data_IF_215874506066
#
_entry.id   IF_215874506066
#
_cell.length_a   1.000
_cell.length_b   1.000
_cell.length_c   1.000
_cell.angle_alpha   90.00
_cell.angle_beta   90.00
_cell.angle_gamma   90.00
#
_symmetry.space_group_name_H-M   'P 1'
#
loop_
_entity.id
_entity.type
_entity.pdbx_description
1 polymer ?
#
# COMPACT_ATOMS: atom_id res chain seq x y z
N UNK A 1 -17.90 -52.56 -68.60
CA UNK A 1 -18.28 -50.72 -68.01
C UNK A 1 -17.58 -50.95 -66.62
N UNK A 2 -16.25 -50.33 -66.37
CA UNK A 2 -15.53 -50.11 -65.03
C UNK A 2 -16.11 -48.05 -64.70
N UNK A 3 -16.49 -48.14 -63.68
CA UNK A 3 -16.86 -46.86 -62.80
C UNK A 3 -16.06 -46.38 -61.80
N UNK A 4 -14.90 -45.57 -62.29
CA UNK A 4 -14.15 -44.75 -61.24
C UNK A 4 -15.19 -44.13 -60.47
N UNK A 5 -14.77 -44.09 -58.96
CA UNK A 5 -14.94 -43.30 -58.27
C UNK A 5 -14.38 -42.31 -58.24
N UNK A 6 -14.26 -40.96 -57.87
CA UNK A 6 -13.42 -39.90 -57.78
C UNK A 6 -13.67 -40.07 -56.29
N UNK A 7 -12.53 -40.21 -54.92
CA UNK A 7 -13.12 -39.70 -53.60
C UNK A 7 -12.55 -38.03 -53.52
N UNK A 8 -13.30 -37.05 -53.68
CA UNK A 8 -13.04 -35.78 -52.96
C UNK A 8 -12.34 -35.47 -51.74
N UNK A 9 -11.63 -35.71 -51.36
CA UNK A 9 -10.93 -35.00 -50.43
C UNK A 9 -11.25 -33.49 -50.02
N UNK A 10 -12.28 -33.53 -48.99
CA UNK A 10 -12.22 -31.64 -49.10
C UNK A 10 -11.76 -31.76 -47.21
N UNK A 11 -10.59 -31.21 -47.54
CA UNK A 11 -9.36 -30.53 -46.59
C UNK A 11 -9.72 -29.28 -46.08
N UNK A 12 -10.51 -29.73 -44.86
CA UNK A 12 -11.68 -28.66 -44.08
C UNK A 12 -9.99 -27.78 -43.28
N UNK A 13 -9.55 -26.42 -43.41
CA UNK A 13 -8.54 -25.84 -43.00
C UNK A 13 -9.10 -24.89 -42.15
N UNK A 14 -9.20 -25.15 -40.47
CA UNK A 14 -10.14 -24.81 -39.24
C UNK A 14 -8.40 -23.76 -39.64
N UNK A 15 -8.81 -22.47 -40.21
CA UNK A 15 -8.20 -21.17 -39.89
C UNK A 15 -9.29 -20.87 -38.23
N UNK A 16 -8.05 -21.33 -36.84
CA UNK A 16 -8.26 -20.25 -35.99
C UNK A 16 -8.26 -18.93 -35.95
N UNK A 17 -9.46 -18.35 -36.18
CA UNK A 17 -9.49 -16.99 -35.88
C UNK A 17 -9.52 -16.66 -34.14
N UNK A 18 -8.40 -16.33 -34.17
CA UNK A 18 -8.29 -16.14 -32.67
C UNK A 18 -8.97 -14.46 -32.37
N UNK A 19 -9.85 -14.55 -31.53
CA UNK A 19 -10.96 -13.25 -31.55
C UNK A 19 -9.82 -12.39 -31.27
N UNK A 20 -10.13 -11.26 -31.15
CA UNK A 20 -10.05 -10.06 -31.56
C UNK A 20 -8.77 -9.64 -29.88
N UNK A 21 -9.78 -10.32 -29.12
CA UNK A 21 -9.59 -10.14 -27.47
C UNK A 21 -8.40 -11.38 -27.04
N UNK A 22 -8.24 -13.02 -28.04
CA UNK A 22 -7.03 -13.27 -27.56
C UNK A 22 -5.58 -12.78 -28.26
N UNK A 23 -5.54 -11.35 -29.20
CA UNK A 23 -4.84 -11.29 -29.83
C UNK A 23 -4.15 -10.24 -28.97
N UNK A 24 -4.99 -9.57 -28.12
CA UNK A 24 -4.27 -8.42 -26.86
C UNK A 24 -2.97 -9.17 -26.12
N UNK A 25 -3.35 -10.22 -25.45
CA UNK A 25 -2.80 -10.72 -24.82
C UNK A 25 -1.43 -11.63 -25.39
N UNK A 26 -1.36 -12.15 -26.70
CA UNK A 26 -0.72 -12.62 -27.29
C UNK A 26 0.43 -11.22 -27.99
N UNK A 27 -0.54 -10.43 -27.91
CA UNK A 27 0.98 -8.97 -28.26
C UNK A 27 1.72 -9.00 -27.33
N UNK A 28 1.13 -8.18 -26.00
CA UNK A 28 1.71 -8.51 -24.38
C UNK A 28 2.80 -8.90 -24.51
N UNK A 29 2.39 -10.77 -24.40
CA UNK A 29 3.75 -11.81 -24.24
C UNK A 29 4.77 -11.59 -25.00
N UNK A 30 3.96 -10.83 -26.20
CA UNK A 30 5.36 -10.93 -27.29
C UNK A 30 6.21 -9.74 -27.12
N UNK A 31 5.69 -8.48 -26.70
CA UNK A 31 6.71 -7.26 -25.88
C UNK A 31 7.34 -8.36 -24.89
N UNK A 32 6.74 -8.37 -23.77
CA UNK A 32 7.37 -8.80 -22.69
C UNK A 32 7.98 -9.69 -22.84
N UNK A 33 8.55 -10.53 -24.06
CA UNK A 33 9.76 -11.36 -24.06
C UNK A 33 11.14 -10.70 -24.26
N UNK A 34 10.38 -9.49 -25.44
CA UNK A 34 11.66 -8.81 -25.60
C UNK A 34 12.90 -8.38 -24.10
N UNK A 35 13.79 -8.42 -24.62
CA UNK A 35 15.02 -7.72 -24.08
C UNK A 35 14.40 -6.54 -22.94
N UNK A 36 14.53 -5.77 -21.75
CA UNK A 36 13.98 -4.71 -21.36
C UNK A 36 14.41 -3.35 -22.21
N UNK A 37 16.21 -3.79 -22.39
CA UNK A 37 16.83 -2.20 -22.73
C UNK A 37 16.37 -2.20 -24.07
N UNK A 38 15.79 -3.03 -24.99
CA UNK A 38 15.19 -3.29 -26.58
C UNK A 38 13.69 -2.77 -26.56
N UNK A 39 13.20 -2.71 -25.54
CA UNK A 39 11.54 -2.91 -25.94
C UNK A 39 11.16 -1.02 -26.08
N UNK A 40 10.10 -1.28 -26.90
CA UNK A 40 10.20 0.25 -27.37
C UNK A 40 8.44 0.36 -25.73
N UNK A 41 8.15 2.10 -25.54
CA UNK A 41 7.54 2.03 -24.40
C UNK A 41 5.97 1.41 -24.92
N UNK A 42 5.56 0.68 -23.80
CA UNK A 42 4.50 -0.18 -23.77
C UNK A 42 3.60 0.84 -24.74
N UNK A 43 3.14 1.90 -24.10
CA UNK A 43 2.32 3.23 -24.75
C UNK A 43 1.78 3.28 -26.55
N UNK A 44 3.21 2.80 -26.77
CA UNK A 44 3.75 2.86 -28.21
C UNK A 44 3.13 1.85 -28.93
N UNK A 45 2.71 0.75 -28.46
CA UNK A 45 1.85 -0.67 -28.48
C UNK A 45 0.52 -0.09 -29.61
N UNK A 46 0.00 -0.88 -30.18
CA UNK A 46 -1.47 -0.57 -30.87
C UNK A 46 -2.26 -1.20 -29.92
N UNK A 47 -2.16 -2.19 -29.35
CA UNK A 47 -2.75 -2.35 -28.59
C UNK A 47 -2.73 -2.04 -27.01
N UNK A 48 -2.15 -1.52 -26.89
CA UNK A 48 -2.09 -0.61 -25.40
C UNK A 48 -3.04 0.03 -24.56
N UNK A 49 -4.17 0.51 -26.44
CA UNK A 49 -5.69 1.70 -25.75
C UNK A 49 -6.68 0.16 -25.96
N UNK A 50 -6.35 -0.56 -26.27
CA UNK A 50 -7.82 -1.49 -26.04
C UNK A 50 -8.49 -1.58 -24.87
N UNK A 51 -9.94 -1.97 -25.14
CA UNK A 51 -10.74 -2.52 -24.06
C UNK A 51 -10.39 -4.40 -23.59
N UNK A 52 -10.10 -4.42 -22.56
CA UNK A 52 -9.85 -5.50 -21.58
C UNK A 52 -11.31 -6.13 -21.32
N UNK A 53 -11.48 -7.62 -21.40
CA UNK A 53 -12.00 -8.33 -20.60
C UNK A 53 -11.86 -8.63 -19.33
N UNK A 54 -12.31 -8.84 -17.95
CA UNK A 54 -12.12 -9.28 -16.87
C UNK A 54 -11.20 -10.11 -17.07
N UNK A 55 -11.28 -11.52 -17.89
CA UNK A 55 -9.72 -12.40 -17.92
C UNK A 55 -8.58 -12.04 -18.26
N UNK A 56 -8.74 -11.27 -19.23
CA UNK A 56 -7.42 -10.52 -19.96
C UNK A 56 -6.83 -9.04 -19.36
N UNK A 57 -7.84 -8.93 -18.51
CA UNK A 57 -7.37 -7.89 -17.56
C UNK A 57 -6.33 -8.52 -16.19
N UNK A 58 -6.93 -9.34 -15.94
CA UNK A 58 -6.31 -10.18 -14.83
C UNK A 58 -4.90 -11.08 -15.44
N UNK A 59 -5.17 -11.43 -16.36
CA UNK A 59 -3.99 -12.22 -17.16
C UNK A 59 -3.02 -11.27 -17.34
N UNK A 60 -3.14 -9.97 -17.65
CA UNK A 60 -2.46 -8.68 -17.80
C UNK A 60 -1.76 -8.54 -16.74
N UNK A 61 -2.38 -7.86 -15.68
CA UNK A 61 -2.06 -7.80 -14.30
C UNK A 61 -0.79 -8.72 -13.93
N UNK A 62 -1.07 -10.40 -14.09
CA UNK A 62 -0.37 -11.01 -13.99
C UNK A 62 1.09 -11.26 -14.42
N UNK A 63 1.45 -10.61 -15.56
CA UNK A 63 2.26 -10.47 -16.49
C UNK A 63 3.15 -9.50 -16.49
N UNK A 64 1.91 -8.30 -16.28
CA UNK A 64 2.85 -7.03 -16.02
C UNK A 64 3.78 -7.16 -14.83
N UNK A 65 3.19 -7.36 -13.83
CA UNK A 65 3.77 -7.38 -12.33
C UNK A 65 4.61 -8.11 -11.98
N UNK A 66 4.89 -9.28 -12.87
CA UNK A 66 5.59 -10.24 -12.69
C UNK A 66 7.02 -9.58 -12.94
N UNK A 67 7.05 -8.96 -14.66
CA UNK A 67 7.57 -8.34 -15.09
C UNK A 67 8.55 -7.59 -14.72
N UNK A 68 8.03 -6.19 -13.69
CA UNK A 68 8.52 -5.42 -12.93
C UNK A 68 9.07 -6.12 -11.32
N UNK A 69 8.54 -7.03 -10.79
CA UNK A 69 9.23 -8.01 -9.91
C UNK A 69 10.57 -8.35 -10.23
N UNK A 70 10.48 -9.05 -11.48
CA UNK A 70 12.00 -9.81 -11.94
C UNK A 70 12.86 -8.00 -12.14
N UNK A 71 12.87 -7.35 -12.96
CA UNK A 71 13.27 -6.34 -13.29
C UNK A 71 13.89 -5.45 -11.69
N UNK A 72 12.93 -5.36 -10.53
CA UNK A 72 13.38 -4.95 -9.16
C UNK A 72 14.51 -6.11 -8.83
N UNK A 73 14.36 -7.46 -8.96
CA UNK A 73 15.19 -8.84 -8.36
C UNK A 73 16.41 -8.12 -8.63
N UNK A 74 16.69 -7.79 -9.80
CA UNK A 74 18.18 -7.72 -10.22
C UNK A 74 18.71 -6.50 -9.94
N UNK A 75 17.94 -5.61 -9.75
CA UNK A 75 18.65 -4.18 -9.13
C UNK A 75 18.38 -4.15 -7.50
N UNK A 76 17.49 -4.76 -6.58
CA UNK A 76 17.71 -5.13 -4.97
C UNK A 76 18.10 -5.98 -4.85
N UNK A 77 18.39 -6.93 -5.02
CA UNK A 77 19.60 -8.24 -4.67
C UNK A 77 20.50 -7.78 -3.89
N UNK A 78 21.41 -6.75 -4.47
CA UNK A 78 22.68 -6.69 -3.66
C UNK A 78 22.13 -5.90 -2.50
N UNK A 79 21.14 -4.61 -2.47
CA UNK A 79 21.01 -4.19 -1.46
C UNK A 79 20.41 -4.78 -0.47
N UNK A 80 19.56 -5.80 -0.47
CA UNK A 80 19.03 -6.77 -0.20
C UNK A 80 20.09 -7.59 1.16
N UNK A 81 20.85 -7.95 0.39
CA UNK A 81 22.06 -8.93 0.63
C UNK A 81 23.10 -7.91 1.97
N UNK A 82 23.10 -6.61 1.36
CA UNK A 82 24.24 -5.73 2.04
C UNK A 82 23.19 -5.10 3.31
N UNK A 83 21.89 -5.29 3.45
CA UNK A 83 21.14 -4.66 3.97
C UNK A 83 21.22 -2.88 4.46
N UNK A 84 21.47 -2.74 3.47
CA UNK A 84 21.52 -1.09 2.73
C UNK A 84 20.67 -0.57 1.65
N UNK A 85 19.26 -0.32 1.81
CA UNK A 85 18.29 0.32 1.04
C UNK A 85 19.12 1.67 0.35
N UNK A 86 18.97 1.95 -1.28
CA UNK A 86 19.26 3.49 -1.90
C UNK A 86 18.07 3.88 -2.44
N UNK A 87 18.16 5.13 -2.02
CA UNK A 87 16.85 5.90 -3.08
C UNK A 87 17.74 7.01 -3.40
N UNK A 88 18.28 7.83 -4.60
CA UNK A 88 18.68 8.88 -5.04
C UNK A 88 19.77 9.07 -4.20
N UNK A 89 20.23 9.76 -2.96
CA UNK A 89 20.78 10.38 -1.92
C UNK A 89 20.59 9.73 -0.97
N UNK A 90 19.11 9.44 -0.55
CA UNK A 90 18.52 9.15 0.52
C UNK A 90 19.48 7.15 1.13
N UNK A 91 19.60 7.09 2.13
CA UNK A 91 19.77 5.39 2.64
C UNK A 91 19.50 4.78 3.63
N UNK A 92 18.74 3.84 3.42
CA UNK A 92 18.28 2.62 4.80
C UNK A 92 19.11 1.53 5.01
N UNK A 93 19.91 1.80 5.81
CA UNK A 93 20.39 0.60 6.70
C UNK A 93 19.62 -0.29 7.72
N UNK A 94 19.65 -1.31 7.37
CA UNK A 94 18.38 -2.25 8.41
C UNK A 94 19.43 -3.84 8.53
N UNK A 95 18.49 -4.31 9.91
CA UNK A 95 19.08 -5.77 9.56
C UNK A 95 17.41 -6.37 10.36
N UNK A 96 17.72 -7.82 10.31
CA UNK A 96 16.25 -8.48 10.70
C UNK A 96 17.00 -9.60 10.84
N UNK A 97 15.56 -10.26 11.78
CA UNK A 97 15.40 -11.16 12.14
C UNK A 97 14.06 -12.13 11.90
N UNK A 98 14.37 -13.55 11.43
CA UNK A 98 13.34 -14.18 10.51
C UNK A 98 13.14 -15.52 12.11
N UNK A 99 11.42 -15.68 12.38
CA UNK A 99 10.57 -16.37 13.01
C UNK A 99 10.20 -17.26 12.97
N UNK A 100 9.71 -18.13 13.35
CA UNK A 100 9.07 -19.39 13.02
C UNK A 100 8.70 -20.18 11.56
N UNK A 101 8.20 -21.08 11.18
CA UNK A 101 8.12 -21.47 9.96
C UNK A 101 7.16 -20.42 8.69
N UNK A 102 7.57 -20.91 7.36
CA UNK A 102 6.62 -19.64 6.46
C UNK A 102 5.55 -20.13 6.56
N UNK A 103 4.54 -19.07 6.87
CA UNK A 103 3.06 -19.68 6.42
C UNK A 103 2.88 -20.00 4.80
N UNK A 104 2.17 -21.27 4.62
CA UNK A 104 1.51 -21.23 2.99
C UNK A 104 1.09 -19.70 2.58
N UNK A 105 0.64 -18.84 3.08
CA UNK A 105 0.41 -17.21 2.76
C UNK A 105 1.51 -16.45 2.08
N UNK A 106 2.33 -17.04 2.98
CA UNK A 106 3.60 -15.99 3.15
C UNK A 106 3.94 -15.47 4.86
N UNK A 107 4.88 -14.69 4.97
CA UNK A 107 5.06 -14.44 5.75
C UNK A 107 4.85 -12.74 6.42
N UNK A 108 4.73 -12.66 7.68
CA UNK A 108 4.31 -11.90 8.65
C UNK A 108 5.59 -10.25 8.05
N UNK A 109 5.52 -9.03 8.10
CA UNK A 109 6.76 -8.61 8.24
C UNK A 109 6.18 -7.16 9.19
N UNK A 110 7.32 -7.38 9.98
CA UNK A 110 7.60 -6.09 11.48
C UNK A 110 8.71 -5.46 11.06
N UNK A 111 8.08 -3.79 10.94
CA UNK A 111 9.12 -2.82 10.72
C UNK A 111 8.89 -2.37 12.09
N UNK A 112 10.30 -2.51 12.44
CA UNK A 112 10.08 -1.90 14.01
C UNK A 112 11.23 -0.67 14.42
N UNK A 113 10.73 0.85 14.27
CA UNK A 113 11.27 1.69 14.32
C UNK A 113 12.27 1.91 15.80
N UNK A 114 13.66 2.72 15.88
CA UNK A 114 14.00 2.85 17.23
C UNK A 114 14.08 4.02 17.68
N UNK A 115 14.29 4.36 19.01
CA UNK A 115 14.16 5.68 19.57
C UNK A 115 15.39 5.91 19.28
N UNK A 116 15.65 7.55 19.90
CA UNK A 116 16.21 8.23 20.10
C UNK A 116 16.02 9.91 19.03
N UNK A 117 16.42 10.15 18.34
CA UNK A 117 16.46 11.63 17.59
C UNK A 117 17.26 12.95 18.30
N UNK A 118 17.94 13.58 17.47
CA UNK A 118 18.56 14.64 17.87
C UNK A 118 19.68 14.35 18.95
N UNK A 119 20.13 13.38 18.47
CA UNK A 119 21.82 12.64 19.56
C UNK A 119 22.24 12.22 18.71
N UNK A 120 23.68 11.96 18.95
CA UNK A 120 24.94 11.56 18.33
C UNK A 120 24.61 10.28 17.47
N UNK A 121 25.39 10.65 16.38
CA UNK A 121 25.31 8.58 15.38
C UNK A 121 25.32 8.05 16.00
N UNK A 122 26.34 7.94 17.12
CA UNK A 122 26.49 6.67 18.39
C UNK A 122 25.25 6.62 18.96
N UNK A 123 24.56 7.22 19.42
CA UNK A 123 23.66 6.82 19.95
C UNK A 123 22.58 6.30 19.75
N UNK A 124 22.15 6.78 18.12
CA UNK A 124 20.84 6.37 17.32
C UNK A 124 21.58 5.38 17.31
N UNK A 125 22.61 4.78 16.59
CA UNK A 125 23.39 2.90 16.58
C UNK A 125 23.17 2.05 17.80
N UNK A 126 22.94 2.54 19.14
CA UNK A 126 22.83 1.65 20.26
C UNK A 126 21.20 1.77 20.28
N UNK A 127 20.83 3.02 20.12
CA UNK A 127 19.12 2.75 20.06
C UNK A 127 18.47 1.38 18.87
N UNK A 128 18.80 1.71 17.32
CA UNK A 128 18.97 0.77 16.47
C UNK A 128 19.31 -0.51 16.82
N UNK A 129 20.43 -0.69 17.62
CA UNK A 129 20.97 -2.45 17.94
C UNK A 129 20.32 -3.01 19.14
N UNK A 130 19.43 -1.63 20.11
CA UNK A 130 18.57 -2.62 20.82
C UNK A 130 17.24 -2.70 20.74
N UNK A 131 16.68 -1.41 19.33
CA UNK A 131 15.51 -2.53 19.00
C UNK A 131 15.64 -3.89 17.83
N UNK A 132 16.42 -4.00 17.67
CA UNK A 132 16.95 -5.67 16.49
C UNK A 132 16.66 -6.61 17.89
N UNK A 133 16.23 -6.70 19.28
CA UNK A 133 16.35 -7.36 20.18
C UNK A 133 15.36 -6.94 20.58
N UNK A 134 14.57 -6.41 21.20
CA UNK A 134 13.67 -5.89 21.62
C UNK A 134 12.06 -6.30 21.62
N UNK A 135 11.66 -7.17 20.63
CA UNK A 135 10.71 -7.82 20.26
C UNK A 135 10.78 -8.93 19.52
N UNK A 136 10.09 -10.31 20.06
CA UNK A 136 10.13 -11.58 19.74
C UNK A 136 8.58 -12.32 18.50
N UNK A 137 8.00 -11.84 17.13
CA UNK A 137 6.95 -12.33 17.03
C UNK A 137 6.90 -13.86 17.06
N UNK A 138 5.84 -14.40 16.99
CA UNK A 138 5.61 -16.09 16.85
C UNK A 138 6.25 -16.70 15.35
N UNK A 139 6.45 -16.12 14.12
CA UNK A 139 6.48 -15.98 12.59
C UNK A 139 6.57 -14.68 12.65
N UNK A 140 7.67 -14.72 10.84
CA UNK A 140 7.66 -13.89 10.31
C UNK A 140 9.06 -12.84 10.39
N UNK A 141 9.37 -12.07 9.41
CA UNK A 141 10.57 -10.98 9.34
C UNK A 141 10.50 -10.21 10.24
N UNK A 142 11.14 -9.73 11.08
CA UNK A 142 11.05 -8.84 12.18
C UNK A 142 12.28 -7.83 11.96
N UNK A 143 12.10 -6.47 11.08
CA UNK A 143 13.02 -5.77 10.25
C UNK A 143 12.92 -4.51 11.65
N UNK A 144 14.13 -3.90 11.70
CA UNK A 144 14.53 -2.92 12.50
C UNK A 144 15.55 -2.11 11.45
N UNK A 145 15.31 -1.01 10.98
CA UNK A 145 15.93 -0.04 9.93
C UNK A 145 16.62 0.84 10.78
N UNK A 146 17.61 1.41 10.47
CA UNK A 146 18.53 2.40 11.50
C UNK A 146 17.97 3.76 10.84
N UNK A 147 17.36 4.85 11.16
CA UNK A 147 16.91 6.01 10.87
C UNK A 147 17.78 6.84 9.35
N UNK A 148 17.32 7.49 8.48
CA UNK A 148 18.68 7.74 7.38
C UNK A 148 19.58 8.97 8.33
N UNK A 149 18.65 9.96 9.04
CA UNK A 149 19.32 10.91 9.98
C UNK A 149 19.31 10.81 11.39
N UNK A 150 19.68 11.74 12.03
CA UNK A 150 20.28 12.01 13.45
C UNK A 150 19.32 12.91 14.08
N UNK A 151 18.49 13.40 13.33
CA UNK A 151 17.50 14.64 13.77
C UNK A 151 16.39 14.15 14.48
N UNK A 152 15.78 14.98 15.36
CA UNK A 152 14.56 14.41 16.15
C UNK A 152 13.65 14.04 15.66
N UNK A 153 13.10 14.64 14.27
CA UNK A 153 12.48 14.12 12.95
C UNK A 153 12.46 12.74 12.33
N UNK A 154 13.59 11.93 13.04
CA UNK A 154 14.37 11.03 12.06
C UNK A 154 13.16 10.20 11.16
N UNK A 155 12.02 10.09 11.37
CA UNK A 155 10.96 8.69 11.20
C UNK A 155 9.86 9.67 10.47
N UNK A 156 10.02 11.30 10.67
CA UNK A 156 8.77 12.13 9.50
C UNK A 156 8.97 12.37 8.48
N UNK A 157 10.49 12.61 7.86
CA UNK A 157 10.54 13.09 6.95
C UNK A 157 10.14 11.96 5.57
N UNK A 158 9.81 12.87 4.51
CA UNK A 158 9.23 12.48 3.20
C UNK A 158 9.87 10.72 2.45
N UNK A 159 11.47 11.03 2.85
CA UNK A 159 12.12 10.27 2.01
C UNK A 159 12.36 8.24 2.50
N UNK A 160 11.92 8.40 4.14
CA UNK A 160 11.32 7.33 4.80
C UNK A 160 10.02 6.76 4.50
N UNK A 161 9.13 7.40 3.92
CA UNK A 161 7.95 6.92 2.79
C UNK A 161 8.15 5.57 1.91
N UNK A 162 9.56 6.84 1.01
CA UNK A 162 9.71 5.87 0.20
C UNK A 162 10.67 4.48 0.16
N UNK A 163 11.40 4.86 1.13
CA UNK A 163 12.93 3.78 1.73
C UNK A 163 11.64 2.71 2.18
N UNK A 164 10.42 3.12 2.81
CA UNK A 164 9.84 1.46 3.58
C UNK A 164 9.03 1.22 2.18
N UNK A 165 8.69 1.80 1.50
CA UNK A 165 7.97 1.41 0.16
C UNK A 165 9.45 0.52 -0.26
N UNK A 166 10.86 0.78 -0.62
CA UNK A 166 11.79 0.15 -1.21
C UNK A 166 12.23 -1.20 -0.27
N UNK A 167 11.66 -0.94 1.33
CA UNK A 167 12.20 -1.95 2.08
C UNK A 167 10.79 -3.49 2.46
N UNK A 168 9.47 -2.80 1.84
CA UNK A 168 8.20 -3.76 1.80
C UNK A 168 8.47 -4.63 0.60
N UNK A 169 8.72 -3.85 -0.60
CA UNK A 169 9.06 -4.75 -1.60
C UNK A 169 10.21 -5.57 -1.60
N UNK A 170 11.32 -5.23 -1.18
CA UNK A 170 12.78 -6.53 -1.14
C UNK A 170 12.18 -7.29 -0.20
N UNK A 171 11.13 -7.27 0.87
CA UNK A 171 10.69 -8.09 1.64
C UNK A 171 9.49 -8.81 1.29
N UNK A 172 9.00 -8.48 0.37
CA UNK A 172 8.15 -9.54 -0.75
C UNK A 172 8.90 -10.14 -1.30
N UNK A 173 9.87 -9.70 -1.81
CA UNK A 173 11.08 -10.66 -3.65
C UNK A 173 11.89 -11.26 -2.60
N UNK A 174 12.51 -11.14 -1.41
CA UNK A 174 13.35 -11.95 -1.26
C UNK A 174 13.22 -12.88 0.74
N UNK A 175 12.01 -12.29 1.12
CA UNK A 175 11.47 -12.91 2.24
C UNK A 175 10.24 -13.67 2.47
N UNK A 176 9.76 -13.60 1.04
CA UNK A 176 8.56 -14.68 1.11
C UNK A 176 7.33 -13.94 1.71
N UNK A 177 7.10 -12.32 1.70
CA UNK A 177 6.28 -11.37 3.08
C UNK A 177 4.84 -11.01 2.04
N UNK A 178 3.64 -11.90 2.78
CA UNK A 178 2.71 -11.42 2.15
C UNK A 178 2.44 -10.00 2.47
N UNK A 179 2.17 -9.00 1.09
CA UNK A 179 1.89 -7.52 1.58
C UNK A 179 0.54 -7.52 2.19
N UNK A 180 -0.09 -8.74 2.30
CA UNK A 180 -1.68 -8.06 3.67
C UNK A 180 -1.06 -8.46 5.29
N UNK A 181 -0.04 -9.03 5.38
CA UNK A 181 0.47 -8.65 6.97
C UNK A 181 1.88 -8.14 7.01
N UNK A 182 1.36 -6.92 7.10
CA UNK A 182 2.42 -5.94 7.39
C UNK A 182 2.34 -5.01 8.07
N UNK A 183 3.24 -4.97 9.26
CA UNK A 183 3.10 -4.49 10.37
C UNK A 183 4.12 -3.19 10.81
N UNK A 184 3.47 -1.90 11.26
CA UNK A 184 4.61 -0.77 11.53
C UNK A 184 4.55 -0.76 13.52
N UNK A 185 5.61 -0.26 13.94
CA UNK A 185 5.77 -0.34 15.20
C UNK A 185 7.19 0.13 15.40
N UNK A 186 7.08 1.04 16.61
CA UNK A 186 7.96 1.61 16.70
C UNK A 186 8.22 2.03 18.51
N UNK A 187 9.34 2.64 19.30
CA UNK A 187 9.20 3.14 20.63
C UNK A 187 10.06 4.06 20.12
N UNK A 188 9.85 4.82 21.14
CA UNK A 188 9.68 6.88 21.46
C UNK A 188 10.05 7.47 20.67
N UNK A 189 10.93 7.95 19.74
CA UNK A 189 10.93 9.04 18.67
C UNK A 189 10.63 7.71 17.62
N UNK A 190 10.93 6.67 17.75
CA UNK A 190 10.54 5.41 16.73
C UNK A 190 8.75 5.21 16.94
N UNK A 191 8.52 5.55 18.12
CA UNK A 191 6.37 6.28 18.49
C UNK A 191 6.30 7.06 17.76
N UNK A 192 6.84 8.30 17.60
CA UNK A 192 6.78 9.46 16.94
C UNK A 192 6.19 9.37 15.59
N UNK A 193 7.33 8.35 14.99
CA UNK A 193 7.61 7.92 13.75
C UNK A 193 5.96 6.71 13.44
N UNK A 194 5.75 6.04 14.00
CA UNK A 194 4.30 5.31 14.21
C UNK A 194 3.09 6.24 14.07
N UNK A 195 3.02 7.21 15.00
CA UNK A 195 1.82 8.44 14.77
C UNK A 195 2.13 8.70 13.07
N UNK A 196 3.16 9.31 12.45
CA UNK A 196 3.69 9.22 11.92
C UNK A 196 2.76 8.67 10.39
N UNK A 197 3.25 7.98 10.15
CA UNK A 197 3.30 6.73 8.70
C UNK A 197 2.18 6.50 8.92
N UNK A 198 1.59 5.61 9.94
CA UNK A 198 0.46 4.57 10.10
C UNK A 198 -0.41 5.26 9.35
N UNK A 199 -0.78 6.91 9.51
CA UNK A 199 -2.00 7.51 8.88
C UNK A 199 -2.13 7.54 7.66
N UNK A 200 -0.89 7.61 7.39
CA UNK A 200 -0.40 8.62 5.69
C UNK A 200 -0.16 7.07 4.63
N UNK A 201 0.28 6.21 5.77
CA UNK A 201 0.47 5.02 4.44
C UNK A 201 -0.07 3.97 5.10
N UNK A 202 -1.88 3.93 5.68
CA UNK A 202 -2.07 3.18 6.12
C UNK A 202 -2.96 1.68 4.84
N UNK A 203 -2.52 2.29 3.70
CA UNK A 203 -2.94 1.38 2.50
C UNK A 203 -1.54 0.70 2.23
N UNK A 204 -0.72 0.54 3.55
CA UNK A 204 0.72 -0.23 3.65
C UNK A 204 0.51 -1.13 4.55
N UNK A 205 -0.52 -1.01 5.49
CA UNK A 205 -0.16 -1.95 6.73
C UNK A 205 -1.36 -2.51 7.00
N UNK A 206 -1.26 -4.23 7.83
CA UNK A 206 -2.01 -4.25 8.49
C UNK A 206 -2.62 -3.67 9.78
N UNK A 207 -1.49 -3.23 10.77
CA UNK A 207 -1.64 -2.71 11.92
C UNK A 207 -0.47 -1.98 12.36
N UNK A 208 -1.23 -1.07 13.20
CA UNK A 208 0.41 -0.42 13.58
C UNK A 208 0.10 -0.59 15.28
N UNK A 209 1.20 -0.47 15.88
CA UNK A 209 1.88 -0.08 17.21
C UNK A 209 2.67 0.85 17.66
N UNK A 210 1.65 1.83 18.25
CA UNK A 210 2.96 3.14 19.10
C UNK A 210 3.20 3.12 20.17
N UNK A 211 4.78 2.90 20.76
CA UNK A 211 4.99 2.84 21.79
C UNK A 211 5.67 4.06 22.48
N UNK A 212 5.64 4.91 23.65
CA UNK A 212 6.09 5.45 24.22
C UNK A 212 5.86 6.92 23.63
N UNK A 213 5.54 7.09 22.80
CA UNK A 213 5.31 8.16 21.35
C UNK A 213 4.73 9.40 21.37
N UNK A 214 5.09 10.27 20.20
CA UNK A 214 4.22 11.21 20.66
C UNK A 214 3.88 12.02 19.35
N UNK A 215 2.59 12.22 19.06
CA UNK A 215 1.80 12.30 17.37
C UNK A 215 2.59 13.71 17.03
N UNK A 216 3.05 14.49 17.16
CA UNK A 216 3.25 15.77 17.53
C UNK A 216 1.66 16.64 16.47
N UNK A 217 1.94 17.03 14.75
CA UNK A 217 1.02 17.66 14.44
C UNK A 217 -0.21 16.61 13.40
N UNK A 218 -0.06 15.31 13.53
CA UNK A 218 -0.25 14.29 13.12
C UNK A 218 -2.06 14.06 13.25
N UNK A 219 -2.89 13.45 12.40
CA UNK A 219 -4.30 13.33 12.26
C UNK A 219 -4.89 11.75 12.35
N UNK A 220 -5.84 10.92 13.36
CA UNK A 220 -6.04 10.01 13.89
C UNK A 220 -6.88 9.55 12.20
N UNK A 221 -7.24 10.40 11.46
CA UNK A 221 -8.49 10.26 10.54
C UNK A 221 -8.24 9.26 9.72
N UNK A 222 -6.41 8.94 9.18
CA UNK A 222 -5.60 8.05 8.35
C UNK A 222 -6.03 6.73 8.52
N UNK A 223 -6.13 6.32 10.09
CA UNK A 223 -5.87 5.14 10.71
C UNK A 223 -7.58 4.12 10.54
N UNK A 224 -8.76 4.81 9.81
CA UNK A 224 -10.15 4.01 9.40
C UNK A 224 -9.61 2.57 9.41
N UNK A 225 -9.15 2.59 8.24
CA UNK A 225 -8.95 0.71 8.11
C UNK A 225 -7.42 0.03 8.51
N UNK A 226 -7.06 0.24 9.46
CA UNK A 226 -6.02 -0.93 10.20
C UNK A 226 -6.21 -0.72 11.62
N UNK A 227 -5.88 -1.62 11.93
CA UNK A 227 -5.65 -1.78 13.80
C UNK A 227 -4.22 -0.64 13.90
N UNK A 228 -4.84 -0.40 15.36
CA UNK A 228 -3.88 0.68 15.37
C UNK A 228 -3.98 0.63 17.62
N UNK A 229 -2.67 0.53 17.39
CA UNK A 229 -2.47 0.66 19.51
C UNK A 229 -1.62 0.81 19.99
N UNK A 230 -1.97 1.48 21.07
CA UNK A 230 -1.32 2.58 22.13
C UNK A 230 -0.84 2.36 23.04
N UNK A 231 0.79 2.37 23.34
CA UNK A 231 1.13 1.59 24.45
C UNK A 231 1.97 3.16 25.30
N UNK A 232 1.82 3.31 26.40
CA UNK A 232 2.27 3.97 26.99
C UNK A 232 2.38 3.88 28.41
N UNK A 233 3.51 4.68 29.17
CA UNK A 233 3.90 4.35 30.70
C UNK A 233 3.05 5.35 30.89
N UNK A 234 2.45 5.20 32.61
CA UNK A 234 1.53 5.93 32.65
C UNK A 234 1.48 7.17 33.18
N UNK A 235 3.22 6.66 34.08
CA UNK A 235 4.40 7.44 34.81
C UNK A 235 5.03 8.50 33.55
N UNK A 236 4.92 8.41 32.15
CA UNK A 236 5.55 9.02 31.07
C UNK A 236 5.07 10.66 31.04
N UNK A 237 5.83 10.88 31.67
CA UNK A 237 4.76 12.26 31.97
C UNK A 237 5.46 13.58 31.21
N UNK A 238 6.96 13.22 30.48
CA UNK A 238 7.97 13.90 29.40
C UNK A 238 6.95 14.06 28.24
N UNK A 239 7.09 15.53 27.61
CA UNK A 239 6.35 15.53 26.69
C UNK A 239 5.09 16.00 26.96
N UNK A 240 4.16 15.41 27.96
CA UNK A 240 2.37 14.93 27.85
C UNK A 240 2.40 13.49 27.06
N UNK A 241 3.68 12.63 27.17
CA UNK A 241 3.12 11.84 26.48
C UNK A 241 1.85 11.12 27.13
N UNK A 242 1.67 10.46 28.14
CA UNK A 242 0.88 9.90 29.24
C UNK A 242 -0.63 10.89 28.71
N UNK A 243 -0.76 11.95 29.32
CA UNK A 243 -2.38 12.50 28.69
C UNK A 243 -2.47 12.79 27.22
N UNK A 244 -1.58 13.11 26.42
CA UNK A 244 -1.45 12.87 24.85
C UNK A 244 -2.42 11.48 24.25
N UNK A 245 -1.43 10.21 24.75
CA UNK A 245 -1.92 9.32 24.53
C UNK A 245 -3.45 8.69 25.19
N UNK A 246 -3.99 9.48 26.44
CA UNK A 246 -5.30 9.09 26.48
C UNK A 246 -6.55 10.52 25.87
N UNK A 247 -5.48 11.57 25.19
CA UNK A 247 -6.64 12.53 24.36
C UNK A 247 -6.69 11.36 23.07
N UNK A 248 -5.44 10.80 22.50
CA UNK A 248 -5.84 9.93 21.24
C UNK A 248 -6.88 8.92 21.44
N UNK A 249 -7.00 7.83 22.68
CA UNK A 249 -7.37 7.50 22.65
C UNK A 249 -8.84 7.72 22.51
N UNK A 250 -9.58 8.89 23.25
CA UNK A 250 -10.87 9.63 23.26
C UNK A 250 -11.16 9.83 22.36
N UNK A 251 -10.39 10.47 21.37
CA UNK A 251 -10.23 10.81 19.90
C UNK A 251 -10.41 9.04 18.70
N UNK A 252 -9.96 8.56 19.13
CA UNK A 252 -10.18 7.03 18.09
C UNK A 252 -11.79 6.10 19.09
N UNK A 253 -12.14 6.40 20.34
CA UNK A 253 -13.21 5.83 20.38
C UNK A 253 -14.43 6.51 20.10
N UNK A 254 -14.45 7.99 19.72
CA UNK A 254 -15.29 9.37 18.94
C UNK A 254 -15.08 8.57 17.77
N UNK A 255 -14.23 8.41 17.13
CA UNK A 255 -14.28 8.25 15.51
C UNK A 255 -14.72 6.65 15.48
N UNK A 256 -14.39 6.28 16.36
CA UNK A 256 -15.38 4.46 15.72
C UNK A 256 -16.23 4.36 15.98
N UNK A 257 -17.59 5.56 17.18
CA UNK A 257 -18.37 5.83 17.39
C UNK A 257 -19.28 6.27 16.67
N UNK A 258 -18.44 7.41 15.59
CA UNK A 258 -19.32 7.82 14.27
C UNK A 258 -19.07 6.62 13.39
N UNK A 259 -17.92 5.80 12.87
CA UNK A 259 -17.96 4.92 11.91
C UNK A 259 -17.19 3.80 12.85
N UNK A 260 -18.78 2.98 12.98
CA UNK A 260 -17.89 2.15 13.58
C UNK A 260 -17.55 0.95 12.90
N UNK A 261 -17.27 0.65 11.88
CA UNK A 261 -16.68 -0.29 10.57
C UNK A 261 -15.27 0.01 10.48
N UNK A 262 -14.27 1.14 11.08
CA UNK A 262 -13.46 1.82 11.20
C UNK A 262 -13.00 1.86 12.71
N UNK A 263 -11.35 2.46 12.49
CA UNK A 263 -11.01 2.64 13.71
C UNK A 263 -10.91 2.09 14.97
N UNK A 264 -10.37 0.45 14.04
CA UNK A 264 -10.64 -0.82 15.54
C UNK A 264 -8.72 -0.21 16.32
N UNK A 265 -9.24 -0.17 17.52
CA UNK A 265 -7.99 0.16 18.29
C UNK A 265 -7.86 -0.30 19.54
N UNK A 266 -6.64 0.16 20.85
CA UNK A 266 -6.64 -0.81 21.83
C UNK A 266 -5.53 0.50 21.89
N UNK A 267 -5.62 1.27 23.40
CA UNK A 267 -5.30 2.11 24.13
C UNK A 267 -5.01 1.61 25.68
N UNK A 268 -3.60 1.52 25.64
CA UNK A 268 -3.28 0.98 27.24
C UNK A 268 -1.70 1.51 27.63
N UNK A 269 -2.45 2.07 28.92
CA UNK A 269 -1.12 2.74 29.94
C UNK A 269 -1.14 1.80 31.31
N UNK A 270 0.55 1.55 30.88
CA UNK A 270 1.11 0.84 31.61
C UNK A 270 1.32 1.46 32.98
N UNK A 271 0.13 0.70 34.08
CA UNK A 271 0.49 1.92 35.45
C UNK A 271 1.62 1.09 35.88
N UNK A 272 2.02 2.18 36.62
CA UNK A 272 3.45 2.05 37.33
C UNK A 272 4.92 2.71 36.40
N UNK A 273 4.60 2.12 35.15
CA UNK A 273 5.49 2.17 34.50
C UNK A 273 6.03 3.91 33.74
N UNK A 274 7.46 4.59 33.97
CA UNK A 274 7.91 5.46 33.02
C UNK A 274 7.67 5.48 31.65
N UNK A 275 9.08 5.91 31.29
CA UNK A 275 9.53 6.22 29.60
C UNK A 275 9.57 5.19 29.15
N UNK A 276 10.17 4.01 30.03
CA UNK A 276 10.57 2.42 29.86
C UNK A 276 9.67 1.62 30.41
N UNK A 277 8.87 0.84 29.56
CA UNK A 277 7.62 0.05 29.98
C UNK A 277 7.94 -1.70 30.37
N UNK A 278 9.35 -1.86 30.18
CA UNK A 278 9.79 -3.03 30.71
C UNK A 278 9.27 -3.87 30.12
N UNK A 279 8.87 -4.12 28.60
CA UNK A 279 8.50 -4.75 27.65
C UNK A 279 6.83 -5.27 27.93
N UNK A 280 6.02 -4.47 29.20
CA UNK A 280 4.69 -5.14 28.94
C UNK A 280 4.11 -5.21 27.45
N UNK A 281 4.45 -3.27 26.96
CA UNK A 281 3.80 -3.13 25.57
C UNK A 281 4.39 -4.30 24.41
N UNK A 282 4.97 -5.74 24.90
CA UNK A 282 5.14 -6.63 23.84
C UNK A 282 3.78 -7.49 23.51
N UNK A 283 2.56 -7.14 24.30
CA UNK A 283 1.18 -7.29 23.94
C UNK A 283 0.34 -6.79 22.52
N UNK A 284 1.56 -5.70 22.17
CA UNK A 284 0.61 -5.21 20.43
C UNK A 284 1.19 -6.45 20.09
N UNK A 285 2.72 -6.99 19.77
CA UNK A 285 2.74 -7.85 18.81
C UNK A 285 1.46 -8.93 18.31
N UNK A 286 1.16 -9.90 18.96
CA UNK A 286 0.20 -10.77 18.85
C UNK A 286 -1.69 -9.83 18.78
N UNK A 287 -1.70 -9.14 18.98
CA UNK A 287 -2.71 -8.14 18.85
C UNK A 287 -2.86 -7.65 17.34
N UNK A 288 -1.68 -7.50 16.94
CA UNK A 288 -1.05 -6.78 15.45
C UNK A 288 -1.34 -8.04 14.76
N UNK A 289 -1.42 -9.18 14.90
CA UNK A 289 -0.86 -10.34 13.78
C UNK A 289 -2.78 -10.83 13.80
N UNK A 290 -3.58 -10.17 14.84
CA UNK A 290 -5.01 -10.91 14.27
C UNK A 290 -5.61 -9.81 13.09
N UNK A 291 -5.09 -8.90 12.58
CA UNK A 291 -5.07 -7.96 11.71
C UNK A 291 -4.94 -8.32 10.51
N UNK A 292 -5.66 -8.53 8.85
CA UNK A 292 -5.09 -8.04 7.88
C UNK A 292 -5.45 -6.95 6.70
N UNK A 293 -4.47 -6.24 6.09
CA UNK A 293 -4.66 -5.17 5.07
C UNK A 293 -5.49 -5.64 4.40
N UNK A 294 -6.53 -4.62 4.07
CA UNK A 294 -8.02 -5.10 3.10
C UNK A 294 -7.57 -3.81 1.79
N UNK A 295 -6.61 -3.91 0.85
CA UNK A 295 -6.34 -2.85 -0.13
C UNK A 295 -7.54 -2.32 -0.98
N UNK A 296 -8.25 -2.68 -0.62
CA UNK A 296 -9.96 -2.00 -1.46
C UNK A 296 -11.35 -1.89 -0.14
N UNK A 297 -10.92 -0.94 0.32
CA UNK A 297 -11.44 -0.96 1.83
C UNK A 297 -12.99 -0.08 0.97
N UNK A 298 -14.17 -0.77 1.42
CA UNK A 298 -15.54 0.18 1.21
C UNK A 298 -15.59 1.28 1.21
N UNK A 299 -14.96 1.81 2.16
CA UNK A 299 -14.86 3.43 2.84
C UNK A 299 -13.12 3.60 3.31
N UNK A 300 -12.67 4.86 2.55
CA UNK A 300 -11.96 5.32 2.53
C UNK A 300 -11.79 6.65 2.98
N UNK A 301 -11.16 7.13 4.29
CA UNK A 301 -11.21 8.66 4.81
C UNK A 301 -9.77 8.89 4.57
N UNK A 302 -9.10 9.59 3.84
CA UNK A 302 -7.64 9.94 3.30
C UNK A 302 -7.35 11.24 4.04
N UNK A 303 -6.54 11.61 4.68
CA UNK A 303 -6.18 12.94 5.29
C UNK A 303 -4.38 13.22 4.70
N UNK A 304 -4.53 13.91 3.85
CA UNK A 304 -3.27 14.59 3.82
C UNK A 304 -2.30 15.43 5.28
N UNK A 305 -0.87 14.47 5.27
CA UNK A 305 -0.32 15.36 6.02
C UNK A 305 0.71 16.38 5.59
N UNK A 306 1.75 17.10 6.42
CA UNK A 306 3.13 17.71 5.55
C UNK A 306 3.62 17.11 4.85
N UNK A 307 3.84 15.44 4.64
CA UNK A 307 4.43 14.81 3.84
C UNK A 307 3.22 14.09 2.85
N UNK A 308 3.16 14.83 1.87
CA UNK A 308 1.82 14.57 0.36
C UNK A 308 2.05 13.30 -0.22
N UNK A 309 0.96 12.47 -0.15
CA UNK A 309 0.73 11.61 -0.92
C UNK A 309 -0.01 11.78 -2.33
N UNK A 310 0.38 10.90 -3.36
CA UNK A 310 -0.68 11.12 -4.75
C UNK A 310 -2.03 10.05 -4.68
N UNK A 311 -1.66 9.15 -3.90
CA UNK A 311 -2.49 8.01 -3.58
C UNK A 311 -2.87 7.80 -2.52
N UNK A 312 -4.01 6.67 -2.34
CA UNK A 312 -4.32 6.02 -0.96
C UNK A 312 -5.10 5.43 -1.11
N UNK A 313 -4.95 3.85 -0.97
CA UNK A 313 -5.77 2.91 -1.31
C UNK A 313 -6.18 2.59 -2.82
N UNK A 314 -7.46 3.10 -3.10
CA UNK A 314 -8.62 2.99 -4.67
C UNK A 314 -8.56 4.74 -4.90
N UNK A 315 -7.89 5.69 -3.91
CA UNK A 315 -8.10 7.01 -4.61
C UNK A 315 -6.77 7.99 -4.52
N UNK A 316 -6.58 8.68 -5.78
CA UNK A 316 -5.31 9.60 -6.21
C UNK A 316 -5.52 10.64 -6.67
N UNK A 317 -4.80 11.63 -6.55
CA UNK A 317 -5.21 13.20 -6.63
C UNK A 317 -3.88 13.34 -8.03
N UNK A 318 -3.67 14.37 -9.05
CA UNK A 318 -2.77 14.89 -10.18
C UNK A 318 -1.37 15.02 -9.30
N UNK A 319 -0.31 14.92 -9.71
CA UNK A 319 0.73 15.85 -9.55
C UNK A 319 0.66 17.46 -9.00
N UNK A 320 0.86 18.52 -7.77
CA UNK A 320 0.90 19.18 -7.82
C UNK A 320 -0.71 19.46 -7.25
N UNK A 321 -1.39 18.87 -7.08
CA UNK A 321 -2.64 19.23 -6.30
C UNK A 321 -2.73 18.26 -4.78
N UNK A 322 -2.07 17.37 -4.87
CA UNK A 322 -1.69 17.37 -2.70
C UNK A 322 -1.46 18.61 -1.94
N UNK A 323 -2.47 18.78 -0.94
CA UNK A 323 -2.01 19.59 -0.11
C UNK A 323 -2.13 19.28 1.22
N UNK A 324 -1.48 19.97 2.48
CA UNK A 324 -1.42 19.58 3.74
C UNK A 324 -3.03 19.79 4.46
N UNK A 325 -3.48 18.89 4.91
CA UNK A 325 -4.53 18.99 5.58
C UNK A 325 -5.92 18.86 4.93
N UNK A 326 -5.89 18.47 3.49
CA UNK A 326 -6.83 18.03 2.86
C UNK A 326 -7.57 16.85 2.72
N UNK A 327 -8.85 16.67 2.93
CA UNK A 327 -9.27 15.75 3.25
C UNK A 327 -10.22 14.89 2.21
N UNK A 328 -9.86 13.61 1.91
CA UNK A 328 -11.14 13.10 0.95
C UNK A 328 -11.80 11.63 1.22
N UNK A 329 -13.43 11.70 1.50
CA UNK A 329 -13.58 11.18 2.17
C UNK A 329 -14.85 10.23 1.15
N UNK A 330 -14.45 8.79 0.90
CA UNK A 330 -15.77 7.89 -0.13
C UNK A 330 -15.53 6.49 -0.02
N UNK A 331 -16.75 6.30 -0.64
CA UNK A 331 -17.37 4.68 -0.38
C UNK A 331 -17.56 4.49 -1.56
N UNK A 332 -17.13 3.10 -1.58
CA UNK A 332 -18.49 2.20 -2.10
C UNK A 332 -19.58 1.03 -1.97
N UNK A 333 -20.48 0.76 -2.88
CA UNK A 333 -20.94 -0.02 -2.50
C UNK A 333 -22.08 -0.57 -3.86
N UNK A 334 -21.79 -2.40 -4.26
CA UNK A 334 -22.09 -2.59 -5.53
C UNK A 334 -21.40 -1.56 -6.64
N UNK A 335 -22.05 -1.34 -7.25
CA UNK A 335 -21.65 -0.44 -8.64
C UNK A 335 -21.90 0.99 -8.31
N UNK A 336 -21.97 0.99 -7.41
CA UNK A 336 -21.72 2.67 -6.85
C UNK A 336 -20.81 3.40 -6.00
N UNK A 337 -20.22 4.35 -6.80
CA UNK A 337 -19.07 5.11 -6.01
C UNK A 337 -19.84 6.63 -5.56
N UNK A 338 -19.61 6.82 -4.13
CA UNK A 338 -20.00 7.80 -3.43
C UNK A 338 -18.62 8.75 -2.83
N UNK A 339 -18.68 10.04 -3.43
CA UNK A 339 -17.42 11.08 -2.65
C UNK A 339 -18.20 11.75 -2.01
N UNK A 340 -17.69 11.49 -0.94
CA UNK A 340 -18.74 12.81 0.52
C UNK A 340 -18.10 13.88 0.68
N UNK A 341 -16.74 13.77 0.63
CA UNK A 341 -16.03 15.08 0.58
C UNK A 341 -14.83 14.85 -0.19
N UNK A 342 -14.51 15.74 -0.82
CA UNK A 342 -13.22 16.08 -1.34
C UNK A 342 -13.01 17.63 -1.16
N UNK A 343 -11.54 17.80 -1.12
CA UNK A 343 -10.96 19.20 -0.99
C UNK A 343 -10.49 20.01 -2.34
N UNK A 344 -10.48 19.05 -2.77
CA UNK A 344 -10.19 18.70 -4.61
C UNK A 344 -10.86 18.89 -5.55
N UNK A 345 -11.27 19.73 -6.89
CA UNK A 345 -12.13 19.31 -8.14
C UNK A 345 -11.35 18.07 -8.90
N UNK A 346 -10.09 18.11 -8.57
CA UNK A 346 -9.27 16.71 -9.43
C UNK A 346 -8.94 15.63 -8.60
N UNK A 347 -9.99 14.53 -8.79
CA UNK A 347 -9.66 13.42 -8.35
C UNK A 347 -9.48 12.30 -9.23
N UNK A 348 -8.75 10.98 -8.70
CA UNK A 348 -9.34 10.00 -9.84
C UNK A 348 -9.26 8.94 -8.82
N UNK A 349 -9.79 8.12 -9.62
CA UNK A 349 -11.04 6.89 -9.08
C UNK A 349 -10.19 5.46 -9.49
N UNK A 350 -9.79 5.00 -9.33
CA UNK A 350 -9.18 3.92 -9.78
C UNK A 350 -10.12 2.85 -9.08
N UNK A 351 -10.15 1.36 -10.23
CA UNK A 351 -11.09 0.02 -10.22
C UNK A 351 -10.65 -0.60 -10.63
N UNK A 352 -11.34 -1.78 -9.70
CA UNK A 352 -11.03 -3.02 -10.54
C UNK A 352 -11.91 -4.13 -9.89
N UNK A 353 -11.63 -5.35 -10.56
CA UNK A 353 -13.25 -6.29 -10.32
C UNK A 353 -12.98 -7.03 -8.87
N UNK A 354 -12.17 -6.49 -8.23
CA UNK A 354 -12.18 -6.97 -6.69
C UNK A 354 -13.77 -5.81 -5.99
N UNK A 355 -13.30 -4.56 -6.59
CA UNK A 355 -13.99 -3.70 -5.91
C UNK A 355 -15.99 -3.68 -6.59
N UNK A 356 -15.50 -3.90 -7.96
CA UNK A 356 -17.02 -4.00 -8.68
C UNK A 356 -16.91 -4.38 -10.10
N UNK A 357 -18.39 -5.22 -9.87
CA UNK A 357 -18.13 -5.81 -11.44
C UNK A 357 -18.54 -4.68 -12.35
N UNK A 358 -16.68 -4.58 -13.37
CA UNK A 358 -16.89 -3.48 -15.13
C UNK A 358 -17.70 -4.07 -15.83
N UNK A 359 -18.61 -5.01 -16.22
CA UNK A 359 -19.07 -5.38 -17.12
C UNK A 359 -20.37 -4.27 -17.03
N UNK A 360 -20.55 -4.29 -15.69
CA UNK A 360 -21.93 -3.07 -15.49
C UNK A 360 -21.46 -1.86 -15.39
N UNK A 361 -22.22 -1.09 -15.33
CA UNK A 361 -22.62 0.32 -15.44
C UNK A 361 -21.83 1.18 -13.92
N UNK A 362 -20.92 1.81 -13.91
CA UNK A 362 -20.61 2.16 -12.63
C UNK A 362 -21.39 3.80 -12.64
N UNK A 363 -21.74 3.75 -11.20
CA UNK A 363 -22.39 5.13 -10.71
C UNK A 363 -21.64 6.28 -10.02
N UNK A 364 -21.28 6.99 -10.45
CA UNK A 364 -20.41 8.25 -9.25
C UNK A 364 -21.31 9.22 -8.52
N UNK A 365 -21.53 9.03 -7.51
CA UNK A 365 -21.44 10.75 -6.92
C UNK A 365 -20.84 11.63 -6.29
N UNK A 366 -21.35 12.84 -6.64
CA UNK A 366 -20.20 13.65 -5.74
C UNK A 366 -21.13 14.49 -4.73
N UNK A 367 -20.84 14.78 -3.55
CA UNK A 367 -21.83 15.19 -2.88
C UNK A 367 -23.68 14.34 -2.33
N UNK A 368 -23.69 13.76 -3.07
CA UNK A 368 -25.11 13.19 -3.10
C UNK A 368 -25.40 12.91 -4.63
N UNK A 369 -25.36 14.24 -5.46
CA UNK A 369 -25.85 14.60 -7.09
C UNK A 369 -24.76 13.49 -7.79
N UNK A 370 -25.56 12.70 -8.32
CA UNK A 370 -25.12 12.19 -9.40
C UNK A 370 -24.16 12.78 -10.78
N UNK A 371 -22.92 12.33 -11.02
CA UNK A 371 -22.35 13.09 -12.19
C UNK A 371 -21.50 12.09 -13.20
N UNK A 372 -21.85 11.10 -12.93
CA UNK A 372 -21.54 10.26 -13.66
C UNK A 372 -21.98 8.65 -13.68
N UNK A 373 -22.65 8.12 -14.73
CA UNK A 373 -23.35 6.76 -15.01
C UNK A 373 -23.00 6.15 -16.37
N UNK A 374 -22.14 5.36 -16.66
CA UNK A 374 -21.39 4.50 -17.44
C UNK A 374 -20.86 3.69 -17.72
N UNK A 375 -20.34 2.21 -18.84
CA UNK A 375 -19.16 1.87 -18.49
C UNK A 375 -17.92 1.99 -18.64
N UNK A 376 -17.21 1.36 -17.92
CA UNK A 376 -15.47 2.14 -17.44
C UNK A 376 -14.77 0.80 -18.26
N UNK A 377 -13.80 1.00 -19.26
CA UNK A 377 -13.49 -0.20 -19.22
C UNK A 377 -12.25 -0.43 -18.97
N UNK A 378 -11.45 -1.49 -18.76
CA UNK A 378 -10.27 -1.81 -18.16
C UNK A 378 -9.46 -1.80 -19.54
N UNK A 379 -7.96 -1.20 -19.37
CA UNK A 379 -7.33 -0.74 -19.90
C UNK A 379 -5.35 -0.84 -19.33
N UNK A 380 -4.51 -1.61 -20.56
CA UNK A 380 -3.34 -1.68 -20.24
C UNK A 380 -2.39 -0.50 -19.30
N UNK A 381 -2.83 0.54 -20.01
CA UNK A 381 -2.30 2.00 -19.58
C UNK A 381 -2.48 2.20 -18.13
N UNK A 382 -3.92 1.79 -17.63
CA UNK A 382 -4.51 1.72 -16.00
C UNK A 382 -3.69 0.74 -15.28
N UNK A 383 -3.55 -0.44 -16.06
CA UNK A 383 -2.55 -1.79 -14.89
C UNK A 383 -1.00 -1.05 -15.15
N UNK A 384 -0.52 -0.98 -16.08
CA UNK A 384 0.79 -0.64 -16.00
C UNK A 384 2.01 0.63 -14.57
N UNK A 385 0.71 1.72 -15.05
CA UNK A 385 0.77 2.89 -14.48
C UNK A 385 0.44 2.43 -12.70
N UNK A 386 -0.77 1.66 -12.36
CA UNK A 386 -0.72 1.47 -10.99
C UNK A 386 -0.19 0.17 -10.58
N UNK A 387 0.57 -0.57 -11.79
CA UNK A 387 1.73 -1.63 -10.74
C UNK A 387 2.96 -0.66 -10.85
N UNK A 388 3.28 -0.05 -11.74
CA UNK A 388 4.31 0.70 -11.27
C UNK A 388 4.81 1.54 -10.50
N UNK A 389 3.12 2.38 -9.78
CA UNK A 389 3.55 3.11 -8.79
C UNK A 389 3.72 2.28 -7.79
N UNK A 390 2.98 1.55 -7.13
CA UNK A 390 2.44 0.91 -6.03
C UNK A 390 3.17 -0.41 -6.31
N UNK A 391 3.82 -1.38 -6.92
CA UNK A 391 4.57 -2.58 -7.06
C UNK A 391 4.08 -3.59 -5.88
N UNK A 392 2.37 -3.79 -5.86
CA UNK A 392 1.64 -4.23 -4.65
C UNK A 392 0.53 -5.18 -5.79
N UNK A 393 0.41 -6.50 -5.32
CA UNK A 393 -0.16 -6.92 -6.44
C UNK A 393 -2.47 -6.58 -5.55
N UNK A 394 -2.15 -5.86 -4.81
CA UNK A 394 -3.45 -5.47 -3.86
C UNK A 394 -3.76 -4.10 -4.33
N UNK A 395 -3.18 -3.35 -4.75
CA UNK A 395 -3.33 -2.51 -5.19
C UNK A 395 -2.98 -1.80 -7.00
N UNK A 396 -3.19 -3.23 -7.33
CA UNK A 396 -3.56 -2.95 -8.91
C UNK A 396 -4.87 -2.80 -9.60
N UNK A 397 -4.56 -1.80 -10.28
CA UNK A 397 -6.20 -1.67 -11.11
C UNK A 397 -6.39 -1.49 -12.38
N UNK A 398 -7.39 -1.83 -12.97
CA UNK A 398 -7.28 -1.91 -14.23
C UNK A 398 -8.41 -0.48 -15.45
N UNK A 399 -8.68 -0.30 -14.36
CA UNK A 399 -10.03 0.97 -14.56
C UNK A 399 -9.67 2.11 -14.05
N UNK A 400 -10.01 3.33 -13.88
CA UNK A 400 -9.93 4.33 -14.05
C UNK A 400 -10.58 5.80 -14.28
N UNK A 401 -11.18 6.60 -13.60
CA UNK A 401 -11.95 7.42 -13.77
C UNK A 401 -11.27 8.80 -13.07
N UNK A 402 -11.57 9.85 -13.75
CA UNK A 402 -10.90 11.27 -13.49
C UNK A 402 -11.77 12.23 -13.37
N UNK A 403 -12.14 12.75 -12.16
CA UNK A 403 -13.06 13.65 -12.53
C UNK A 403 -12.26 14.94 -11.89
N UNK A 404 -12.31 16.29 -13.06
CA UNK A 404 -12.19 17.74 -13.09
C UNK A 404 -13.39 18.18 -12.93
N UNK A 405 -13.39 19.39 -12.29
CA UNK A 405 -14.22 20.51 -12.21
C UNK A 405 -15.51 20.13 -12.30
N UNK A 406 -15.93 18.84 -11.36
CA UNK A 406 -17.59 18.18 -11.61
C UNK A 406 -18.05 17.14 -12.62
N UNK A 407 -16.74 17.56 -13.35
CA UNK A 407 -16.94 16.87 -14.76
C UNK A 407 -16.28 15.60 -14.70
N UNK A 408 -16.70 14.14 -15.11
CA UNK A 408 -15.60 13.08 -15.32
C UNK A 408 -15.61 12.24 -16.10
N UNK A 409 -14.07 11.70 -16.93
CA UNK A 409 -13.85 11.38 -17.91
C UNK A 409 -13.28 10.09 -17.32
N UNK A 410 -13.13 8.87 -18.43
CA UNK A 410 -12.42 7.62 -18.20
C UNK A 410 -11.19 8.22 -18.62
N UNK A 411 -9.61 7.76 -17.81
CA UNK A 411 -8.39 8.31 -18.28
C UNK A 411 -8.33 6.90 -19.03
N UNK A 412 -7.85 6.90 -20.44
CA UNK A 412 -7.04 5.90 -21.66
C UNK A 412 -5.36 6.11 -22.13
N UNK A 413 -5.16 7.05 -20.90
CA UNK A 413 -3.66 7.30 -21.28
C UNK A 413 -2.57 6.53 -20.41
#
# INVERSE_FOLDING_TARGET
MWKMFKSIVVILLMLLYLTPQAQTISQLKRWLAQEVQSRSPLSNETFFRKALSKKEATEAATLILADEYNQYRATLKSEWENKLLIHGDDSLKFDYKMFGDKPKEGRSLFISMHGGGNAAPRVNDQQWKNQIRLYTPAEGIYVAPRAPTNTWDLWHQSHVDTLFDRLILAAVLFADVNPDKIYLMGYSAGGDGVYQLAPRMADRWAAAAMMAGHPNETSPLGLRNIGFTIHMGALDAAYNRNEIARRWGKMLDSLQQLDPGGYKHVVQLHEGRPHWMNREDSVAVPWMISFRRNPVPSRVVWKQDDVHHQSFYWLAVPEGVAQTGGEIVATYKGNEINIERSYTGALLIRLNDNMMNLDKPVIVRLMGKEIFRGKVDRNLAVLQRTIRERKDPGLVFSAELAISDGLIQQTNH
#
